data_IF_105468488018
#
_entry.id   IF_105468488018
#
_cell.length_a   1.000
_cell.length_b   1.000
_cell.length_c   1.000
_cell.angle_alpha   90.00
_cell.angle_beta   90.00
_cell.angle_gamma   90.00
#
_symmetry.space_group_name_H-M   'P 1'
#
loop_
_entity.id
_entity.type
_entity.pdbx_description
1 polymer ?
#
# COMPACT_ATOMS: atom_id res chain seq x y z
N UNK A 1 -12.50 5.80 1.46
CA UNK A 1 -12.01 6.08 -0.11
C UNK A 1 -12.61 4.94 -0.78
N UNK A 2 -12.96 5.22 -2.10
CA UNK A 2 -13.51 3.82 -2.48
C UNK A 2 -11.94 2.74 -3.31
N UNK A 3 -11.96 1.53 -3.11
CA UNK A 3 -11.29 1.24 -3.75
C UNK A 3 -11.18 1.49 -5.13
N UNK A 4 -11.90 1.83 -6.09
CA UNK A 4 -12.18 1.93 -7.52
C UNK A 4 -10.99 3.36 -7.33
N UNK A 5 -10.93 4.53 -6.66
CA UNK A 5 -9.85 5.39 -6.30
C UNK A 5 -8.86 4.77 -5.83
N UNK A 6 -8.82 3.96 -5.23
CA UNK A 6 -7.24 3.64 -4.75
C UNK A 6 -6.40 2.88 -6.05
N UNK A 7 -7.67 1.69 -6.72
CA UNK A 7 -7.08 1.41 -8.25
C UNK A 7 -6.58 2.06 -9.36
N UNK A 8 -7.06 3.79 -9.20
CA UNK A 8 -7.27 4.43 -10.61
C UNK A 8 -5.80 4.90 -10.12
N UNK A 9 -5.76 5.28 -8.56
CA UNK A 9 -4.13 6.22 -8.09
C UNK A 9 -3.26 5.28 -8.51
N UNK A 10 -3.48 4.08 -7.94
CA UNK A 10 -2.28 2.97 -8.11
C UNK A 10 -1.39 2.97 -9.90
N UNK A 11 -2.59 2.46 -10.86
CA UNK A 11 -2.43 2.63 -11.89
C UNK A 11 -1.71 3.30 -12.59
N UNK A 12 -2.09 4.67 -12.33
CA UNK A 12 -1.64 6.08 -12.63
C UNK A 12 -0.25 6.18 -12.27
N UNK A 13 0.09 5.37 -11.06
CA UNK A 13 1.53 5.91 -10.47
C UNK A 13 2.40 4.89 -10.55
N UNK A 14 1.84 3.73 -11.33
CA UNK A 14 3.00 2.02 -11.81
C UNK A 14 3.03 2.61 -13.02
N UNK A 15 2.31 3.48 -14.05
CA UNK A 15 2.03 3.51 -15.51
C UNK A 15 1.55 2.50 -16.15
N UNK A 16 0.35 1.46 -15.34
CA UNK A 16 0.32 0.34 -16.16
C UNK A 16 -1.14 0.05 -15.01
N UNK A 17 -1.79 -0.90 -15.84
CA UNK A 17 -3.26 -1.40 -15.20
C UNK A 17 -2.37 -2.58 -14.06
N UNK A 18 -3.65 -2.13 -13.10
CA UNK A 18 -3.33 -3.45 -11.87
C UNK A 18 -3.61 -4.91 -12.44
N UNK A 19 -2.80 -5.90 -12.58
CA UNK A 19 -3.41 -7.18 -12.51
C UNK A 19 -4.48 -7.88 -11.86
N UNK A 20 -5.05 -9.15 -12.93
CA UNK A 20 -6.12 -9.25 -11.52
C UNK A 20 -5.84 -9.58 -10.06
N UNK A 21 -4.79 -10.63 -10.17
CA UNK A 21 -3.98 -10.83 -8.79
C UNK A 21 -3.54 -9.68 -8.16
N UNK A 22 -3.59 -8.48 -8.60
CA UNK A 22 -3.24 -7.57 -7.20
C UNK A 22 -4.83 -6.61 -7.30
N UNK A 23 -5.08 -6.53 -7.82
CA UNK A 23 -7.14 -6.36 -8.06
C UNK A 23 -7.75 -7.39 -6.59
N UNK A 24 -7.27 -8.35 -6.88
CA UNK A 24 -7.89 -9.28 -5.55
C UNK A 24 -7.47 -9.53 -4.34
N UNK A 25 -6.17 -9.11 -4.26
CA UNK A 25 -5.43 -9.02 -3.08
C UNK A 25 -5.86 -7.29 -2.54
N UNK A 26 -5.93 -6.18 -3.28
CA UNK A 26 -6.83 -5.01 -2.80
C UNK A 26 -7.99 -5.17 -2.21
N UNK A 27 -9.02 -5.97 -3.02
CA UNK A 27 -10.11 -6.07 -2.86
C UNK A 27 -10.79 -7.00 -1.33
N UNK A 28 -9.79 -7.73 -1.69
CA UNK A 28 -9.55 -8.68 0.11
C UNK A 28 -9.04 -8.51 1.16
N UNK A 29 -8.02 -7.40 0.86
CA UNK A 29 -7.41 -6.47 2.32
C UNK A 29 -8.52 -5.22 2.54
N UNK A 30 -9.34 -5.15 1.78
CA UNK A 30 -10.67 -4.24 2.44
C UNK A 30 -11.84 -5.25 2.91
N UNK A 31 -12.08 -6.42 2.20
CA UNK A 31 -12.94 -7.03 2.91
C UNK A 31 -12.71 -7.54 3.89
N UNK A 32 -11.21 -7.84 4.37
CA UNK A 32 -10.63 -7.98 6.34
C UNK A 32 -10.45 -7.20 6.93
N UNK A 33 -10.67 -5.92 6.75
CA UNK A 33 -10.34 -4.69 7.22
C UNK A 33 -11.84 -3.88 7.62
N UNK A 34 -12.40 -4.57 8.39
CA UNK A 34 -13.43 -4.09 9.70
C UNK A 34 -13.08 -2.70 9.99
N UNK A 35 -11.76 -2.31 10.28
CA UNK A 35 -11.61 -1.32 11.44
C UNK A 35 -11.26 0.38 10.08
N UNK A 36 -11.87 1.60 10.51
CA UNK A 36 -11.52 2.53 9.80
C UNK A 36 -10.68 3.12 9.14
N UNK A 37 -11.49 4.23 7.93
CA UNK A 37 -10.74 4.60 6.69
C UNK A 37 -9.17 4.40 6.63
N UNK A 38 -8.74 4.80 7.73
CA UNK A 38 -7.18 4.82 7.87
C UNK A 38 -6.44 3.27 7.47
N UNK A 39 -7.34 2.36 8.60
CA UNK A 39 -6.64 1.05 8.70
C UNK A 39 -6.48 0.36 7.22
N UNK A 40 -7.74 0.33 6.80
CA UNK A 40 -8.60 0.41 4.96
C UNK A 40 -7.28 0.00 4.39
N UNK A 41 -6.94 1.36 3.96
CA UNK A 41 -5.76 1.72 3.01
C UNK A 41 -4.58 1.46 3.44
N UNK A 42 -3.99 1.71 4.51
CA UNK A 42 -2.97 0.80 5.34
C UNK A 42 -2.87 -0.62 4.35
N UNK A 43 -3.98 -1.80 4.81
CA UNK A 43 -4.28 -3.13 4.55
C UNK A 43 -4.01 -3.05 3.14
N UNK A 44 -4.94 -2.44 2.32
CA UNK A 44 -4.88 -2.27 0.70
C UNK A 44 -3.33 -1.77 0.28
N UNK A 45 -2.88 -1.03 0.79
CA UNK A 45 -1.61 -0.61 0.04
C UNK A 45 -0.40 -1.99 0.59
N UNK A 46 -0.49 -2.66 1.73
CA UNK A 46 -0.14 -3.43 2.71
C UNK A 46 0.28 -5.22 1.19
N UNK A 47 -1.24 -4.92 1.01
CA UNK A 47 -1.28 -6.59 0.40
C UNK A 47 -0.94 -5.97 -1.37
N UNK A 48 -1.24 -4.80 -1.73
CA UNK A 48 -0.47 -4.91 -3.00
C UNK A 48 1.18 -4.77 -3.14
N UNK A 49 1.47 -3.66 -1.64
CA UNK A 49 3.28 -3.96 -1.80
C UNK A 49 3.56 -5.24 -1.94
N UNK A 50 2.89 -6.32 -0.90
CA UNK A 50 3.46 -7.82 -0.88
C UNK A 50 3.26 -8.24 -2.19
N UNK A 51 2.64 -8.04 -3.01
CA UNK A 51 2.57 -8.49 -4.37
C UNK A 51 3.88 -8.06 -5.53
N UNK A 52 4.18 -6.60 -5.02
CA UNK A 52 4.75 -5.97 -5.89
C UNK A 52 6.24 -6.31 -5.50
N UNK A 53 6.78 -6.75 -3.97
CA UNK A 53 7.54 -6.63 -3.42
C UNK A 53 8.55 -8.21 -3.46
N UNK A 54 7.97 -8.95 -4.80
CA UNK A 54 9.30 -9.85 -5.04
C UNK A 54 10.29 -9.33 -5.86
N UNK A 55 10.41 -7.74 -6.32
CA UNK A 55 11.30 -7.55 -7.18
C UNK A 55 11.93 -6.09 -6.03
N UNK A 56 11.51 -5.64 -5.77
CA UNK A 56 11.76 -4.44 -4.83
C UNK A 56 11.56 -4.10 -3.59
N UNK A 57 12.65 -4.38 -2.94
CA UNK A 57 13.11 -3.54 -1.72
C UNK A 57 13.69 -2.74 -1.74
N UNK A 58 12.37 -1.23 -1.60
CA UNK A 58 13.23 0.02 -2.30
C UNK A 58 12.47 0.71 -0.60
N UNK A 59 13.52 1.19 0.06
CA UNK A 59 13.55 1.39 1.62
C UNK A 59 12.66 2.91 1.80
N UNK A 60 11.92 3.20 1.09
CA UNK A 60 11.15 4.38 1.02
C UNK A 60 9.77 4.72 1.68
N UNK A 61 9.54 3.27 2.01
CA UNK A 61 8.27 3.34 3.51
C UNK A 61 8.91 2.94 4.55
N UNK A 62 9.73 3.89 5.38
CA UNK A 62 10.03 3.94 6.48
C UNK A 62 9.12 4.89 7.35
N UNK A 63 8.12 4.63 7.79
CA UNK A 63 7.44 5.60 8.42
C UNK A 63 8.49 6.39 9.78
N UNK A 64 9.58 7.34 9.58
CA UNK A 64 9.92 8.32 10.47
C UNK A 64 11.00 7.79 11.41
N UNK A 65 12.35 7.17 10.61
CA UNK A 65 13.54 7.92 11.38
C UNK A 65 13.67 9.14 11.61
N UNK A 66 13.12 9.86 12.38
CA UNK A 66 13.55 11.10 13.03
C UNK A 66 14.60 10.60 14.09
N UNK A 67 16.01 10.37 13.57
CA UNK A 67 17.27 10.53 14.22
C UNK A 67 17.41 11.68 15.55
N UNK A 68 16.87 11.88 16.50
CA UNK A 68 17.21 12.92 17.57
C UNK A 68 18.58 11.72 17.55
N UNK A 69 19.40 12.50 17.24
CA UNK A 69 20.91 12.00 17.97
C UNK A 69 20.95 13.48 18.60
N UNK A 70 20.62 12.93 19.88
CA UNK A 70 20.87 14.34 21.27
C UNK A 70 22.61 13.43 21.79
N UNK A 71 23.53 14.42 22.12
CA UNK A 71 24.55 14.06 22.44
C UNK A 71 25.73 13.95 21.43
N UNK A 72 26.48 15.11 21.09
CA UNK A 72 27.51 15.52 22.36
C UNK A 72 28.07 17.19 22.62
#
# INVERSE_FOLDING_TARGET
MTPSKFIDYQERRLKRDLTPVELQAVLKARADCESGKRDTVRAMRAALNALLLPHELSPADMPGRRTKAAAD
#
